data_IF_679938677915
#
_entry.id   IF_679938677915
#
_cell.length_a   1.000
_cell.length_b   1.000
_cell.length_c   1.000
_cell.angle_alpha   90.00
_cell.angle_beta   90.00
_cell.angle_gamma   90.00
#
_symmetry.space_group_name_H-M   'P 1'
#
loop_
_entity.id
_entity.type
_entity.pdbx_description
1 polymer ?
#
# COMPACT_ATOMS: atom_id res chain seq x y z
N UNK A 1 5.54 -10.12 1.23
CA UNK A 1 5.14 -9.47 1.95
C UNK A 1 3.41 -9.69 2.30
N UNK A 2 2.61 -10.38 2.85
CA UNK A 2 1.36 -10.25 2.31
C UNK A 2 0.79 -9.53 3.75
N UNK A 3 0.88 -8.85 4.79
CA UNK A 3 0.81 -8.15 5.59
C UNK A 3 -0.10 -6.96 5.41
N UNK A 4 -0.22 -6.32 4.51
CA UNK A 4 -0.79 -4.80 3.99
C UNK A 4 -1.95 -5.47 3.94
N UNK A 5 -2.56 -7.47 3.16
CA UNK A 5 -3.83 -7.25 3.03
C UNK A 5 -4.59 -8.54 4.08
N UNK A 6 -4.28 -7.91 5.29
CA UNK A 6 -4.58 -8.58 6.75
C UNK A 6 -5.42 -7.09 7.35
N UNK A 7 -6.39 -7.48 7.85
CA UNK A 7 -6.84 -6.40 9.01
C UNK A 7 -5.96 -5.68 9.91
N UNK A 8 -6.11 -4.34 9.86
CA UNK A 8 -5.04 -3.66 10.46
C UNK A 8 -4.35 -4.16 12.18
N UNK A 9 -5.90 -4.37 12.90
CA UNK A 9 -5.95 -4.99 14.13
C UNK A 9 -4.86 -6.71 14.01
N UNK A 10 -4.70 -7.33 13.08
CA UNK A 10 -4.35 -9.05 13.05
C UNK A 10 -2.60 -8.51 12.59
N UNK A 11 -2.34 -7.52 11.93
CA UNK A 11 -1.21 -7.37 11.03
C UNK A 11 -0.14 -7.33 12.44
N UNK A 12 -0.09 -6.45 13.59
CA UNK A 12 1.37 -7.13 14.34
C UNK A 12 0.74 -8.34 15.02
N UNK A 13 0.07 -9.09 15.36
CA UNK A 13 -0.29 -10.46 15.72
C UNK A 13 0.58 -11.71 14.69
N UNK A 14 0.06 -10.90 13.78
CA UNK A 14 0.44 -12.41 12.33
C UNK A 14 2.41 -12.26 12.27
N UNK A 15 2.54 -10.88 12.23
CA UNK A 15 3.89 -10.61 12.47
C UNK A 15 4.72 -10.73 13.09
N UNK A 16 3.93 -11.04 14.68
CA UNK A 16 5.21 -11.25 15.72
C UNK A 16 5.34 -12.95 15.54
N UNK A 17 4.56 -13.94 15.11
CA UNK A 17 4.05 -15.32 14.60
C UNK A 17 5.29 -15.84 13.65
N UNK A 18 5.19 -14.76 12.51
CA UNK A 18 6.07 -14.88 11.98
C UNK A 18 7.73 -14.90 11.74
N UNK A 19 7.89 -13.79 13.00
CA UNK A 19 9.22 -13.23 13.43
C UNK A 19 9.58 -14.42 14.42
N UNK A 20 9.06 -15.08 15.16
CA UNK A 20 8.74 -16.43 16.20
C UNK A 20 9.52 -17.28 15.17
N UNK A 21 8.74 -17.86 14.49
CA UNK A 21 9.33 -18.86 13.52
C UNK A 21 10.10 -19.16 12.80
N UNK A 22 10.65 -17.75 12.69
CA UNK A 22 11.94 -17.42 11.84
C UNK A 22 13.60 -17.39 12.50
N UNK A 23 13.00 -17.04 14.08
CA UNK A 23 13.85 -17.26 15.01
C UNK A 23 14.41 -18.44 15.43
N UNK A 24 13.65 -19.41 15.46
CA UNK A 24 14.11 -20.74 15.33
C UNK A 24 14.70 -21.49 14.23
N UNK A 25 14.61 -20.69 13.30
CA UNK A 25 15.00 -22.02 11.81
C UNK A 25 16.45 -21.12 11.19
N UNK A 26 17.29 -22.05 11.25
CA UNK A 26 18.82 -21.50 10.92
C UNK A 26 19.10 -20.97 10.03
N UNK A 27 18.11 -20.70 8.82
CA UNK A 27 17.89 -19.55 7.65
C UNK A 27 18.09 -17.99 7.94
N UNK A 28 18.09 -17.46 9.03
CA UNK A 28 17.56 -16.51 10.18
C UNK A 28 18.04 -14.96 9.49
N UNK A 29 19.57 -15.31 9.68
CA UNK A 29 20.33 -13.95 9.94
C UNK A 29 20.46 -12.26 8.86
N UNK A 30 20.19 -12.57 7.45
CA UNK A 30 19.56 -12.06 6.50
C UNK A 30 18.04 -11.23 6.80
N UNK A 31 17.31 -12.38 7.12
CA UNK A 31 15.62 -12.50 7.29
C UNK A 31 15.22 -11.22 8.16
N UNK A 32 16.24 -12.24 9.21
CA UNK A 32 15.67 -11.09 10.75
C UNK A 32 16.29 -9.63 10.68
N UNK A 33 17.20 -9.32 9.95
CA UNK A 33 17.58 -8.10 10.15
C UNK A 33 16.34 -7.34 9.05
N UNK A 34 15.88 -7.67 8.22
CA UNK A 34 14.52 -7.09 7.45
C UNK A 34 13.16 -7.19 8.58
N UNK A 35 13.18 -7.86 9.20
CA UNK A 35 11.98 -7.80 10.02
C UNK A 35 12.51 -6.89 11.26
N UNK A 36 13.41 -6.86 11.63
CA UNK A 36 13.89 -5.57 12.49
C UNK A 36 13.84 -4.61 12.15
N UNK A 37 13.93 -4.37 10.96
CA UNK A 37 13.58 -2.75 10.45
C UNK A 37 12.19 -2.84 9.99
N UNK A 38 10.89 -3.53 10.03
CA UNK A 38 10.00 -3.56 9.48
C UNK A 38 9.23 -3.28 11.22
N UNK A 39 9.72 -4.18 11.96
CA UNK A 39 9.02 -3.78 13.44
C UNK A 39 9.39 -2.48 13.55
N UNK A 40 10.52 -2.12 13.29
CA UNK A 40 11.05 -0.92 13.80
C UNK A 40 9.96 0.14 13.55
N UNK A 41 9.89 0.07 12.16
CA UNK A 41 9.20 0.99 11.30
C UNK A 41 7.94 0.86 11.03
N UNK A 42 7.55 -0.45 10.72
CA UNK A 42 6.30 -0.54 10.22
C UNK A 42 5.04 -0.79 10.93
N UNK A 43 5.49 -1.33 12.14
CA UNK A 43 4.73 -1.76 13.45
C UNK A 43 4.77 -0.90 14.41
N UNK A 44 5.81 -0.54 15.49
CA UNK A 44 6.35 0.44 16.37
C UNK A 44 6.00 1.79 16.27
N UNK A 45 6.38 2.23 15.07
CA UNK A 45 6.26 3.43 14.56
C UNK A 45 4.80 4.36 14.89
N UNK A 46 5.03 5.36 15.45
CA UNK A 46 3.83 6.11 15.91
C UNK A 46 3.50 6.92 14.22
N UNK A 47 4.50 6.97 13.74
CA UNK A 47 4.18 7.60 12.09
C UNK A 47 3.33 6.94 10.98
N UNK A 48 3.66 5.91 11.05
CA UNK A 48 3.42 5.00 9.82
C UNK A 48 2.69 3.52 10.70
N UNK A 49 1.70 3.87 11.39
CA UNK A 49 0.95 2.93 11.93
C UNK A 49 0.29 1.39 10.94
N UNK A 50 0.21 0.65 11.44
CA UNK A 50 -0.53 -0.20 10.45
C UNK A 50 -1.67 -0.27 10.12
N UNK A 51 -2.92 0.54 10.36
CA UNK A 51 -3.92 1.31 10.06
C UNK A 51 -3.46 2.17 8.77
N UNK A 52 -2.65 2.77 8.65
CA UNK A 52 -2.52 3.54 7.75
C UNK A 52 -1.97 2.80 6.63
N UNK A 53 -1.38 1.57 6.10
CA UNK A 53 -1.23 0.72 5.32
C UNK A 53 -1.40 -0.52 5.07
N UNK A 54 -2.22 -0.72 5.84
CA UNK A 54 -3.39 -1.75 5.65
C UNK A 54 -4.21 -1.44 4.23
N UNK A 55 -4.39 -2.42 3.69
CA UNK A 55 -5.44 -2.37 2.30
C UNK A 55 -6.56 -3.26 2.72
N UNK A 56 -6.91 -3.94 3.70
CA UNK A 56 -7.83 -4.50 4.03
C UNK A 56 -8.89 -4.18 3.00
N UNK A 57 -10.19 -4.68 2.93
CA UNK A 57 -11.28 -4.50 2.04
C UNK A 57 -11.13 -3.04 0.90
N UNK A 58 -9.98 -2.95 0.42
CA UNK A 58 -9.70 -1.73 -0.15
C UNK A 58 -9.61 -2.31 -1.64
N UNK A 59 -10.08 -1.67 -2.63
CA UNK A 59 -10.21 -1.91 -4.02
C UNK A 59 -8.91 -1.12 -4.62
N UNK A 60 -8.55 0.02 -4.01
CA UNK A 60 -6.91 0.76 -4.34
C UNK A 60 -6.55 0.31 -3.17
N UNK A 61 -5.36 0.57 -3.69
CA UNK A 61 -4.00 -0.31 -2.93
C UNK A 61 -2.93 1.27 -3.34
N UNK A 62 -2.84 1.47 -2.12
CA UNK A 62 -2.03 2.89 -1.81
C UNK A 62 -0.64 2.48 -2.75
N UNK A 63 0.39 1.45 -2.08
CA UNK A 63 1.33 1.43 -3.22
C UNK A 63 1.20 1.70 -4.98
N UNK A 64 0.23 1.16 -5.00
CA UNK A 64 -0.12 0.97 -6.73
C UNK A 64 -0.03 2.59 -7.38
N UNK A 65 -0.90 3.09 -6.85
CA UNK A 65 -1.62 4.83 -6.63
C UNK A 65 -0.12 5.84 -6.41
N UNK A 66 0.59 5.27 -5.51
CA UNK A 66 1.83 6.08 -5.16
C UNK A 66 2.60 5.95 -6.50
N UNK A 67 2.92 4.14 -6.74
CA UNK A 67 3.96 4.63 -7.45
C UNK A 67 3.10 5.00 -9.12
N UNK A 68 2.25 4.98 -9.47
CA UNK A 68 1.35 5.67 -10.35
C UNK A 68 1.34 6.79 -10.48
N UNK A 69 1.16 7.62 -9.21
CA UNK A 69 1.69 9.04 -9.46
C UNK A 69 2.94 9.37 -9.49
N UNK A 70 3.88 9.22 -8.94
CA UNK A 70 5.55 8.86 -9.21
C UNK A 70 6.23 8.71 -10.38
N UNK A 71 5.47 7.46 -11.61
CA UNK A 71 5.75 7.36 -12.65
C UNK A 71 5.13 8.73 -13.37
N UNK A 72 3.49 9.28 -13.02
CA UNK A 72 3.02 10.23 -13.96
C UNK A 72 4.17 11.26 -13.58
N UNK A 73 4.77 11.82 -12.83
CA UNK A 73 5.44 12.98 -12.43
C UNK A 73 6.63 12.73 -13.26
N UNK A 74 7.63 11.72 -13.01
CA UNK A 74 8.45 11.32 -13.87
C UNK A 74 8.40 11.83 -15.10
N UNK A 75 7.40 11.31 -15.53
CA UNK A 75 6.70 11.66 -17.02
C UNK A 75 7.03 12.93 -17.47
N UNK A 76 5.78 13.46 -16.67
CA UNK A 76 5.72 14.78 -16.96
C UNK A 76 7.20 15.88 -17.10
N UNK A 77 8.10 15.28 -16.57
CA UNK A 77 9.30 16.19 -15.81
C UNK A 77 10.25 15.68 -17.06
N UNK A 78 10.10 14.77 -17.65
CA UNK A 78 10.86 14.45 -19.29
C UNK A 78 12.44 13.92 -18.42
N UNK A 79 12.70 14.14 -17.34
CA UNK A 79 14.18 13.45 -16.81
C UNK A 79 14.40 12.78 -15.39
N UNK A 80 15.07 12.10 -15.11
CA UNK A 80 15.37 11.78 -14.15
C UNK A 80 16.39 13.05 -12.87
N UNK A 81 16.02 12.66 -11.76
CA UNK A 81 16.47 13.73 -11.01
C UNK A 81 15.58 15.35 -11.23
N UNK A 82 14.49 15.43 -10.71
CA UNK A 82 13.97 16.37 -10.72
C UNK A 82 14.18 17.55 -10.19
N UNK A 83 14.76 18.94 -10.70
CA UNK A 83 15.08 20.02 -9.78
C UNK A 83 13.56 20.40 -9.27
N UNK A 84 13.81 21.40 -8.12
CA UNK A 84 12.51 21.46 -6.92
C UNK A 84 12.02 22.78 -7.83
N UNK A 85 12.13 24.10 -8.70
CA UNK A 85 11.61 24.41 -9.76
C UNK A 85 10.45 23.79 -10.49
N UNK A 86 11.02 22.55 -10.97
CA UNK A 86 10.28 21.96 -11.69
C UNK A 86 9.50 20.88 -11.19
N UNK A 87 9.62 20.18 -9.91
CA UNK A 87 8.95 19.59 -9.15
C UNK A 87 7.55 20.62 -8.34
N UNK A 88 7.67 21.58 -8.01
CA UNK A 88 6.44 21.97 -7.24
C UNK A 88 5.36 22.61 -8.05
N UNK A 89 5.76 22.95 -9.58
CA UNK A 89 4.26 23.53 -10.00
C UNK A 89 3.71 21.79 -10.38
N UNK A 90 4.51 21.02 -10.78
CA UNK A 90 3.96 19.48 -11.14
C UNK A 90 2.95 19.14 -10.01
N UNK A 91 3.45 18.99 -8.54
CA UNK A 91 2.70 18.39 -7.55
C UNK A 91 1.42 19.66 -7.38
N UNK A 92 1.56 20.75 -7.65
CA UNK A 92 0.99 22.08 -7.39
C UNK A 92 -0.88 21.22 -8.09
N UNK A 93 -0.19 21.09 -9.78
CA UNK A 93 -1.32 20.82 -10.81
C UNK A 93 -1.65 19.26 -10.40
N UNK A 94 -1.18 18.74 -9.79
CA UNK A 94 -1.46 17.13 -9.10
C UNK A 94 -2.51 17.66 -8.13
N UNK A 95 -2.34 18.03 -6.70
CA UNK A 95 -3.06 18.76 -5.42
C UNK A 95 -4.22 19.31 -6.17
N UNK A 96 -4.79 19.69 -7.33
CA UNK A 96 -5.82 20.63 -7.46
C UNK A 96 -6.62 19.22 -8.47
N UNK A 97 -6.42 18.25 -9.10
CA UNK A 97 -6.60 17.13 -9.53
C UNK A 97 -7.97 16.27 -7.73
N UNK A 98 -7.29 16.47 -6.72
CA UNK A 98 -7.66 15.47 -5.53
C UNK A 98 -9.11 15.98 -6.03
N UNK A 99 -9.33 16.99 -5.74
CA UNK A 99 -10.97 18.19 -5.41
C UNK A 99 -11.67 16.74 -6.09
N UNK A 100 -11.48 16.78 -7.76
CA UNK A 100 -12.21 16.18 -8.52
C UNK A 100 -12.21 15.11 -8.47
N UNK A 101 -11.01 13.92 -8.23
CA UNK A 101 -11.33 12.91 -7.69
C UNK A 101 -12.15 12.46 -6.62
N UNK A 102 -11.79 13.40 -5.56
CA UNK A 102 -13.10 13.35 -4.58
C UNK A 102 -14.08 13.22 -4.78
N UNK A 103 -14.86 14.25 -5.50
CA UNK A 103 -16.05 14.66 -5.90
C UNK A 103 -16.30 13.48 -6.95
N UNK A 104 -15.60 13.08 -7.99
CA UNK A 104 -16.36 11.54 -8.76
C UNK A 104 -16.46 10.53 -7.89
N UNK A 105 -15.23 10.01 -7.21
CA UNK A 105 -16.10 9.38 -5.64
C UNK A 105 -17.09 9.43 -5.43
N UNK A 106 -17.49 10.51 -5.02
CA UNK A 106 -18.90 10.80 -3.91
C UNK A 106 -20.32 10.64 -4.69
N UNK A 107 -19.82 11.00 -6.38
CA UNK A 107 -20.72 10.65 -7.29
C UNK A 107 -21.05 8.97 -7.82
N UNK A 108 -20.02 8.48 -6.97
CA UNK A 108 -19.88 7.21 -7.26
C UNK A 108 -19.37 6.48 -8.34
N UNK A 109 -18.45 7.63 -9.00
CA UNK A 109 -17.83 7.58 -10.57
C UNK A 109 -16.91 6.81 -10.14
N UNK A 110 -16.38 5.70 -9.83
CA UNK A 110 -15.13 5.40 -9.71
C UNK A 110 -14.70 5.17 -11.25
N UNK A 111 -13.23 5.11 -11.15
CA UNK A 111 -11.99 4.83 -12.00
C UNK A 111 -12.21 3.39 -13.03
N UNK A 112 -12.06 3.11 -14.32
CA UNK A 112 -12.01 2.16 -15.01
C UNK A 112 -11.17 1.29 -14.28
N UNK A 113 -11.34 -0.12 -14.30
CA UNK A 113 -10.56 -1.31 -13.86
C UNK A 113 -10.19 -1.71 -15.35
N UNK A 114 -9.30 -2.44 -15.45
CA UNK A 114 -8.74 -3.40 -16.44
C UNK A 114 -9.62 -4.75 -16.14
N UNK A 115 -10.40 -5.01 -17.01
CA UNK A 115 -10.84 -6.64 -16.78
C UNK A 115 -10.31 -7.63 -15.75
N UNK A 116 -8.91 -7.77 -16.12
CA UNK A 116 -8.01 -8.23 -15.83
C UNK A 116 -7.27 -8.22 -14.34
N UNK A 117 -7.66 -6.97 -13.72
CA UNK A 117 -7.29 -6.26 -12.02
C UNK A 117 -8.52 -6.83 -11.38
N UNK A 118 -10.06 -6.41 -12.35
CA UNK A 118 -11.14 -6.48 -11.76
C UNK A 118 -11.56 -8.31 -11.28
N UNK A 119 -10.74 -9.65 -11.68
CA UNK A 119 -11.03 -10.71 -11.57
C UNK A 119 -9.75 -10.94 -10.31
N UNK A 120 -8.78 -10.34 -10.38
CA UNK A 120 -7.99 -10.53 -9.01
C UNK A 120 -8.18 -9.77 -8.05
N UNK A 121 -9.22 -8.89 -8.18
CA UNK A 121 -9.86 -8.10 -7.13
C UNK A 121 -10.73 -9.13 -6.31
N UNK A 122 -11.51 -9.63 -7.51
CA UNK A 122 -12.74 -10.95 -6.84
C UNK A 122 -12.25 -11.51 -6.32
N UNK A 123 -10.92 -12.29 -6.61
CA UNK A 123 -10.68 -13.96 -6.11
C UNK A 123 -9.87 -12.98 -4.32
N UNK A 124 -9.73 -11.76 -4.44
CA UNK A 124 -9.16 -11.58 -3.73
C UNK A 124 -10.21 -11.33 -2.11
N UNK A 125 -11.38 -10.30 -2.50
CA UNK A 125 -12.52 -10.28 -1.89
C UNK A 125 -13.14 -11.78 -1.52
N UNK A 126 -13.20 -12.56 -2.33
CA UNK A 126 -13.49 -14.11 -2.03
C UNK A 126 -12.95 -14.58 -0.79
N UNK A 127 -11.38 -14.29 -0.51
CA UNK A 127 -10.51 -14.77 0.09
C UNK A 127 -10.53 -13.91 1.29
N UNK A 128 -10.99 -12.64 1.15
CA UNK A 128 -11.13 -11.92 2.72
C UNK A 128 -12.43 -12.23 3.70
N UNK A 129 -13.74 -12.86 2.16
CA UNK A 129 -14.77 -13.22 3.00
C UNK A 129 -14.51 -14.46 3.61
N UNK A 130 -13.96 -15.15 3.05
CA UNK A 130 -13.59 -16.48 4.13
C UNK A 130 -12.55 -16.34 5.26
N UNK A 131 -12.04 -15.09 5.30
CA UNK A 131 -11.24 -14.92 6.48
C UNK A 131 -11.99 -13.79 7.61
N UNK A 132 -12.94 -13.42 7.01
CA UNK A 132 -13.45 -13.00 8.02
C UNK A 132 -14.77 -14.11 8.91
N UNK A 133 -15.09 -15.10 8.09
CA UNK A 133 -16.16 -16.09 8.47
C UNK A 133 -15.31 -17.07 9.73
N UNK A 134 -13.92 -17.19 9.39
CA UNK A 134 -13.07 -18.20 10.33
C UNK A 134 -12.96 -17.06 11.80
#
# INVERSE_FOLDING_TARGET
MSLPYLPAEHITTAFNQLHQQLKTTEVGGPVLKVLDYVEKTWINRAVWRPENWSVFREVIRTNNEVEGWHRRINMRAGRACISFCILVPLLRGKAQTVDLQIRLVSENLTRMHRKKNVNIHSRLFEAWDKYEDD
#
